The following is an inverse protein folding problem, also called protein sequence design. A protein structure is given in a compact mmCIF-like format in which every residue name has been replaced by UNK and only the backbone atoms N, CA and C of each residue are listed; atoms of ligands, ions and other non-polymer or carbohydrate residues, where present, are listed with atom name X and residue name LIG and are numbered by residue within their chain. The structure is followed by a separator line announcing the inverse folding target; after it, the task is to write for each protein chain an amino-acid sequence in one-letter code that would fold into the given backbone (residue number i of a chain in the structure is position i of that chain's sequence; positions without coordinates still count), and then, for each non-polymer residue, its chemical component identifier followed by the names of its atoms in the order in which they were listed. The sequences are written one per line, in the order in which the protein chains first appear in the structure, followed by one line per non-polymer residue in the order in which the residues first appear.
data_IF_844698892353
#
_entry.id   IF_844698892353
#
_cell.length_a   1.000
_cell.length_b   1.000
_cell.length_c   1.000
_cell.angle_alpha   90.00
_cell.angle_beta   90.00
_cell.angle_gamma   90.00
#
_symmetry.space_group_name_H-M   'P 1'
#
loop_
_entity.id
_entity.type
_entity.pdbx_description
1 polymer ?
#
# COMPACT_ATOMS: atom_id res chain seq x y z
N UNK A 1 -28.70 -33.34 -6.71
CA UNK A 1 -29.46 -33.00 -7.55
C UNK A 1 -29.70 -30.96 -7.39
N UNK A 2 -28.65 -30.79 -7.85
CA UNK A 2 -28.76 -29.00 -7.88
C UNK A 2 -30.04 -28.11 -8.35
N UNK A 3 -30.58 -27.57 -7.52
CA UNK A 3 -31.45 -26.77 -7.79
C UNK A 3 -31.35 -25.10 -7.99
N UNK A 4 -30.97 -25.27 -9.51
CA UNK A 4 -30.46 -23.83 -10.39
C UNK A 4 -31.92 -22.96 -10.43
N UNK A 5 -31.93 -22.69 -9.26
CA UNK A 5 -32.79 -20.82 -9.47
C UNK A 5 -32.44 -19.72 -10.22
N UNK A 6 -32.86 -20.03 -12.13
CA UNK A 6 -32.98 -19.13 -12.77
C UNK A 6 -34.04 -18.64 -12.55
N UNK A 7 -34.10 -17.39 -11.53
CA UNK A 7 -34.83 -16.51 -11.63
C UNK A 7 -34.75 -15.18 -12.71
N UNK A 8 -35.25 -15.12 -13.39
CA UNK A 8 -35.16 -14.33 -14.95
C UNK A 8 -36.40 -13.15 -14.61
N UNK A 9 -35.64 -12.03 -14.63
CA UNK A 9 -36.80 -11.11 -14.05
C UNK A 9 -37.83 -10.82 -14.67
N UNK A 10 -38.93 -11.19 -13.71
CA UNK A 10 -40.42 -10.43 -14.61
C UNK A 10 -40.56 -9.26 -15.26
N UNK A 11 -41.38 -8.91 -16.11
CA UNK A 11 -41.69 -8.23 -17.12
C UNK A 11 -41.74 -6.25 -16.09
N UNK A 12 -42.48 -6.76 -15.15
CA UNK A 12 -42.46 -5.65 -13.88
C UNK A 12 -41.71 -4.93 -13.17
N UNK A 13 -40.72 -5.00 -13.27
CA UNK A 13 -39.25 -4.60 -12.49
C UNK A 13 -38.76 -3.31 -12.83
N UNK A 14 -38.64 -2.26 -11.60
CA UNK A 14 -38.39 -1.11 -11.60
C UNK A 14 -36.42 -1.30 -11.79
N UNK A 15 -35.84 -1.15 -13.41
CA UNK A 15 -34.29 -1.17 -13.59
C UNK A 15 -34.09 0.36 -13.38
N UNK A 16 -32.87 0.64 -12.80
CA UNK A 16 -32.47 1.83 -12.96
C UNK A 16 -31.25 2.04 -13.44
N UNK A 17 -30.92 3.96 -14.24
CA UNK A 17 -29.78 3.31 -15.38
C UNK A 17 -28.41 3.93 -13.84
N UNK A 18 -27.17 2.77 -14.15
CA UNK A 18 -26.11 3.10 -13.57
C UNK A 18 -25.48 3.23 -14.74
N UNK A 19 -24.61 4.12 -14.45
CA UNK A 19 -23.13 4.79 -15.39
C UNK A 19 -21.82 4.15 -14.92
N UNK A 20 -21.14 3.54 -15.53
CA UNK A 20 -20.07 2.96 -14.88
C UNK A 20 -18.95 4.21 -15.21
N UNK A 21 -17.97 3.67 -14.77
CA UNK A 21 -16.40 4.62 -14.96
C UNK A 21 -16.00 4.82 -16.07
N UNK A 22 -16.66 4.06 -17.52
CA UNK A 22 -16.55 4.18 -19.05
C UNK A 22 -17.23 4.87 -19.49
N UNK A 23 -17.87 5.26 -18.44
CA UNK A 23 -19.50 6.22 -19.13
C UNK A 23 -20.42 5.88 -19.43
N UNK A 24 -20.51 4.31 -19.84
CA UNK A 24 -21.24 3.67 -20.37
C UNK A 24 -22.67 3.38 -19.04
N UNK A 25 -24.00 3.06 -19.97
CA UNK A 25 -25.16 3.32 -19.15
C UNK A 25 -25.65 1.78 -19.08
N UNK A 26 -25.93 1.11 -17.91
CA UNK A 26 -26.31 0.07 -17.47
C UNK A 26 -27.89 -0.11 -16.92
N UNK A 27 -28.83 -1.03 -17.59
CA UNK A 27 -30.15 -0.99 -16.54
C UNK A 27 -29.82 -2.34 -15.80
N UNK A 28 -30.43 -1.67 -14.11
CA UNK A 28 -29.71 -2.88 -13.24
C UNK A 28 -30.76 -2.62 -11.88
N UNK A 29 -31.05 -3.67 -11.57
CA UNK A 29 -31.96 -3.93 -10.67
C UNK A 29 -32.05 -3.27 -9.34
N UNK A 30 -32.78 -2.55 -8.49
CA UNK A 30 -32.88 -1.50 -7.37
C UNK A 30 -31.87 -2.46 -6.45
N UNK A 31 -31.63 -3.73 -5.95
CA UNK A 31 -30.77 -4.34 -4.77
C UNK A 31 -29.45 -4.06 -5.41
N UNK A 32 -29.15 -4.12 -7.04
CA UNK A 32 -27.55 -4.23 -7.21
C UNK A 32 -27.58 -2.53 -7.18
N UNK A 33 -27.85 -2.00 -8.09
CA UNK A 33 -28.00 -0.28 -7.63
C UNK A 33 -27.92 -0.13 -6.15
N UNK A 34 -28.49 -0.58 -5.54
CA UNK A 34 -27.76 0.07 -3.93
C UNK A 34 -26.73 -0.28 -3.29
N UNK A 35 -26.10 -1.93 -4.11
CA UNK A 35 -25.28 -2.40 -3.79
C UNK A 35 -23.70 -1.75 -4.20
N UNK A 36 -24.09 -1.19 -6.07
CA UNK A 36 -23.37 -0.36 -6.28
C UNK A 36 -22.93 1.04 -5.63
N UNK A 37 -24.07 1.64 -5.04
CA UNK A 37 -23.60 2.67 -4.23
C UNK A 37 -22.86 2.76 -3.04
N UNK A 38 -23.43 1.67 -2.10
CA UNK A 38 -23.04 0.86 -0.86
C UNK A 38 -21.21 0.60 -0.81
N UNK A 39 -20.35 1.68 0.52
CA UNK A 39 -18.80 1.37 0.17
C UNK A 39 -18.75 -0.47 0.67
N UNK A 40 -17.70 -0.62 0.21
CA UNK A 40 -17.27 -1.34 0.41
C UNK A 40 -18.10 -2.55 -0.29
N UNK A 41 -19.21 -2.07 -0.73
CA UNK A 41 -19.94 -3.47 -1.53
C UNK A 41 -21.16 -4.07 0.01
N UNK A 42 -21.15 -3.70 0.94
CA UNK A 42 -21.89 -3.60 1.94
C UNK A 42 -21.06 -4.61 2.86
N UNK A 43 -20.00 -4.52 2.80
CA UNK A 43 -19.16 -5.22 3.90
C UNK A 43 -18.83 -4.18 4.91
N UNK A 44 -19.20 -4.62 6.30
CA UNK A 44 -19.29 -4.03 7.39
C UNK A 44 -18.29 -4.31 8.53
N UNK A 45 -18.08 -5.17 8.79
CA UNK A 45 -17.13 -5.97 10.17
C UNK A 45 -15.58 -5.96 9.54
N UNK A 46 -15.47 -4.36 9.21
CA UNK A 46 -13.90 -4.16 9.39
C UNK A 46 -13.53 -3.45 11.19
N UNK A 47 -12.66 -4.30 11.32
CA UNK A 47 -11.28 -3.35 12.48
C UNK A 47 -11.02 -2.60 11.96
N UNK A 48 -10.81 -1.69 13.31
CA UNK A 48 -9.68 -0.45 12.87
C UNK A 48 -8.28 -0.28 12.18
N UNK A 49 -7.89 -1.56 12.19
CA UNK A 49 -6.69 -1.53 10.91
C UNK A 49 -6.86 -1.86 9.72
N UNK A 50 -8.32 -2.65 9.59
CA UNK A 50 -8.48 -2.95 8.37
C UNK A 50 -8.91 -2.01 7.65
N UNK A 51 -10.23 -1.10 8.34
CA UNK A 51 -10.42 -0.02 7.91
C UNK A 51 -8.82 1.09 7.47
N UNK A 52 -8.46 1.61 8.53
CA UNK A 52 -7.19 2.11 7.50
C UNK A 52 -6.36 1.45 6.17
N UNK A 53 -6.47 0.27 6.36
CA UNK A 53 -5.76 -0.64 4.99
C UNK A 53 -6.71 -0.58 4.01
N UNK A 54 -7.21 -0.62 4.50
CA UNK A 54 -8.63 0.21 3.17
C UNK A 54 -8.50 1.46 2.81
N UNK A 55 -8.46 2.25 3.75
CA UNK A 55 -8.20 3.77 3.48
C UNK A 55 -7.33 4.40 2.45
N UNK A 56 -5.92 2.87 2.00
CA UNK A 56 -5.22 3.40 1.24
C UNK A 56 -5.56 3.15 -0.38
N UNK A 57 -7.00 2.55 -0.51
CA UNK A 57 -7.84 2.21 -1.73
C UNK A 57 -8.60 2.96 -2.08
N UNK A 58 -8.61 3.18 -3.69
CA UNK A 58 -9.71 3.77 -4.10
C UNK A 58 -11.11 2.46 -4.47
N UNK A 59 -12.20 2.84 -3.64
CA UNK A 59 -12.99 1.73 -3.50
C UNK A 59 -13.97 2.43 -5.41
N UNK A 60 -13.80 1.63 -6.11
CA UNK A 60 -14.29 1.54 -7.39
C UNK A 60 -15.14 0.37 -7.42
N UNK A 61 -16.43 0.67 -7.98
CA UNK A 61 -17.91 -0.13 -8.31
C UNK A 61 -17.73 -0.71 -9.72
N UNK A 62 -17.39 -2.09 -9.13
CA UNK A 62 -17.96 -3.03 -10.87
C UNK A 62 -18.96 -3.41 -11.12
N UNK A 63 -19.71 -2.77 -12.35
CA UNK A 63 -20.64 -4.00 -12.48
C UNK A 63 -20.42 -5.11 -13.56
N UNK A 64 -20.74 -5.92 -13.11
CA UNK A 64 -20.61 -7.42 -13.58
C UNK A 64 -21.64 -7.59 -14.98
N UNK A 65 -22.31 -7.78 -15.99
CA UNK A 65 -22.74 -7.70 -17.01
C UNK A 65 -23.10 -9.42 -17.30
N UNK A 66 -24.11 -9.50 -16.40
CA UNK A 66 -24.44 -10.95 -17.07
C UNK A 66 -25.41 -11.10 -17.78
N UNK A 67 -25.24 -12.64 -18.81
CA UNK A 67 -26.20 -12.38 -19.77
C UNK A 67 -27.71 -12.35 -19.76
N UNK A 68 -27.81 -12.68 -18.46
CA UNK A 68 -29.37 -12.40 -17.49
C UNK A 68 -28.81 -11.60 -16.08
N UNK A 69 -29.91 -10.53 -16.66
CA UNK A 69 -29.40 -9.22 -15.35
C UNK A 69 -30.00 -10.52 -14.13
N UNK A 70 -29.21 -10.33 -13.11
CA UNK A 70 -29.90 -11.39 -12.03
C UNK A 70 -30.29 -10.36 -10.98
N UNK A 71 -31.03 -10.77 -9.96
CA UNK A 71 -31.21 -9.46 -8.71
C UNK A 71 -30.35 -10.26 -7.70
N UNK A 72 -29.33 -11.04 -7.92
CA UNK A 72 -28.20 -11.51 -6.74
C UNK A 72 -26.80 -10.78 -7.19
N UNK A 73 -26.60 -9.79 -6.07
CA UNK A 73 -25.56 -9.02 -6.39
C UNK A 73 -24.48 -9.74 -5.85
N UNK A 74 -23.94 -11.11 -5.75
CA UNK A 74 -23.23 -11.58 -5.52
C UNK A 74 -22.71 -11.93 -6.93
N UNK A 75 -23.57 -12.00 -8.02
CA UNK A 75 -23.16 -12.27 -9.15
C UNK A 75 -22.75 -11.40 -10.11
N UNK A 76 -23.50 -9.78 -9.76
CA UNK A 76 -23.76 -9.01 -10.62
C UNK A 76 -22.53 -7.46 -10.22
N UNK A 77 -22.03 -7.43 -9.07
CA UNK A 77 -21.19 -6.23 -8.43
C UNK A 77 -19.91 -7.05 -7.92
N UNK A 78 -18.72 -6.05 -7.92
CA UNK A 78 -17.78 -6.67 -7.67
C UNK A 78 -16.74 -4.89 -7.11
N UNK A 79 -16.19 -4.86 -6.38
CA UNK A 79 -14.93 -3.83 -6.05
C UNK A 79 -13.79 -3.92 -6.81
N UNK A 80 -13.02 -3.12 -7.21
CA UNK A 80 -12.00 -2.89 -7.61
C UNK A 80 -11.10 -1.48 -6.75
N UNK A 81 -10.28 -2.58 -5.89
CA UNK A 81 -9.65 -1.58 -5.00
C UNK A 81 -8.01 -1.17 -5.83
N UNK A 82 -8.51 -0.44 -5.79
CA UNK A 82 -6.62 0.27 -6.40
C UNK A 82 -6.10 1.65 -5.73
N UNK A 83 -4.93 1.19 -5.20
CA UNK A 83 -3.77 1.62 -4.62
C UNK A 83 -3.66 2.90 -4.76
N UNK A 84 -3.95 4.59 -3.42
CA UNK A 84 -3.87 5.42 -3.37
C UNK A 84 -2.70 5.97 -4.15
N UNK A 85 -1.49 5.28 -3.86
CA UNK A 85 0.15 5.77 -4.28
C UNK A 85 0.80 5.17 -5.12
N UNK A 86 -0.38 4.07 -5.84
CA UNK A 86 0.25 3.29 -6.86
C UNK A 86 -0.59 2.42 -7.65
N UNK A 87 -1.11 3.22 -8.94
CA UNK A 87 -2.71 3.04 -9.66
C UNK A 87 -2.43 1.36 -10.49
N UNK A 88 -1.04 0.89 -10.59
CA UNK A 88 -0.99 -0.28 -11.15
C UNK A 88 -0.91 -1.70 -9.93
N UNK A 89 -1.37 -1.59 -8.68
CA UNK A 89 -1.44 -1.89 -7.26
C UNK A 89 -3.23 -2.07 -7.25
N UNK A 90 -3.78 -2.69 -8.28
CA UNK A 90 -5.09 -2.87 -8.05
C UNK A 90 -5.92 -4.37 -7.48
N UNK A 91 -6.79 -4.81 -6.76
CA UNK A 91 -7.33 -5.99 -6.83
C UNK A 91 -9.01 -5.86 -6.85
N UNK A 92 -9.37 -6.68 -7.45
CA UNK A 92 -10.71 -7.18 -8.15
C UNK A 92 -11.18 -8.33 -7.01
N UNK A 93 -12.18 -7.81 -6.52
CA UNK A 93 -12.82 -8.25 -5.05
C UNK A 93 -14.39 -8.88 -5.48
N UNK A 94 -14.99 -9.92 -4.92
CA UNK A 94 -16.17 -10.43 -5.37
C UNK A 94 -17.04 -9.55 -4.41
N UNK A 95 -18.49 -9.60 -4.16
CA UNK A 95 -19.38 -8.80 -3.32
C UNK A 95 -19.29 -9.51 -1.75
N UNK A 96 -18.90 -8.55 -0.97
CA UNK A 96 -18.95 -8.68 0.28
C UNK A 96 -17.92 -9.61 1.00
N UNK A 97 -17.10 -10.17 -0.15
CA UNK A 97 -15.21 -10.88 -0.05
C UNK A 97 -14.11 -10.55 0.30
N UNK A 98 -14.05 -9.18 0.57
CA UNK A 98 -12.80 -8.24 0.85
C UNK A 98 -11.93 -8.99 1.68
N UNK A 99 -10.62 -9.41 1.45
CA UNK A 99 -9.32 -10.49 2.00
C UNK A 99 -8.41 -9.23 2.15
N UNK A 100 -8.55 -9.00 3.72
CA UNK A 100 -7.53 -8.14 4.15
C UNK A 100 -5.83 -8.57 4.37
N UNK A 101 -5.69 -9.72 4.15
CA UNK A 101 -4.25 -10.87 4.67
C UNK A 101 -3.65 -9.95 2.80
N UNK A 102 -4.57 -10.09 1.97
CA UNK A 102 -4.26 -10.18 0.48
C UNK A 102 -3.78 -8.74 0.01
N UNK A 103 -4.63 -8.08 0.72
CA UNK A 103 -4.23 -6.44 0.46
C UNK A 103 -2.84 -5.80 1.72
N UNK A 104 -2.58 -6.45 2.91
CA UNK A 104 -1.73 -6.26 3.23
C UNK A 104 -0.80 -6.54 2.69
N UNK A 105 -0.80 -8.05 1.92
CA UNK A 105 0.34 -8.07 1.28
C UNK A 105 0.90 -7.02 -0.12
N UNK A 106 0.03 -6.96 -0.89
CA UNK A 106 0.18 -5.63 -1.68
C UNK A 106 0.55 -4.38 -1.07
N UNK A 107 0.12 -4.17 -0.26
CA UNK A 107 0.73 -2.60 0.44
C UNK A 107 1.98 -2.63 1.03
N UNK A 108 2.55 -4.03 1.57
CA UNK A 108 4.09 -3.75 2.29
C UNK A 108 5.09 -4.12 0.97
N UNK A 109 3.95 -4.89 -0.42
CA UNK A 109 5.20 -5.26 -0.99
C UNK A 109 5.50 -4.00 -1.83
N UNK A 110 4.45 -3.12 -1.97
CA UNK A 110 4.18 -1.41 -3.12
C UNK A 110 5.75 -0.47 -2.40
N UNK A 111 6.84 -0.43 -3.14
CA UNK A 111 7.65 0.69 -2.92
C UNK A 111 7.06 2.06 -2.61
N UNK A 112 6.17 2.15 -3.13
CA UNK A 112 5.38 4.38 -3.52
C UNK A 112 5.05 3.80 -2.34
N UNK A 113 4.09 3.10 -1.65
CA UNK A 113 3.43 3.37 -0.50
C UNK A 113 4.91 3.52 0.74
N UNK A 114 4.46 5.14 1.21
CA UNK A 114 5.41 4.84 2.21
C UNK A 114 5.12 4.52 3.47
N UNK A 115 6.86 4.36 4.04
CA UNK A 115 7.22 3.31 5.06
C UNK A 115 6.44 3.39 6.47
N UNK A 116 5.99 4.79 6.59
CA UNK A 116 5.57 5.43 7.95
C UNK A 116 4.02 4.75 7.84
N UNK A 117 3.23 4.23 6.75
CA UNK A 117 1.96 3.78 6.49
C UNK A 117 1.94 2.28 6.64
N UNK A 118 3.33 1.56 5.99
CA UNK A 118 3.31 0.01 6.08
C UNK A 118 3.46 0.20 7.77
N UNK A 119 4.63 1.05 8.47
CA UNK A 119 4.53 1.15 9.62
C UNK A 119 3.58 0.75 10.49
N UNK A 120 2.48 1.88 10.26
CA UNK A 120 1.32 1.98 10.85
C UNK A 120 0.16 1.10 10.84
N UNK A 121 0.92 -0.09 9.65
CA UNK A 121 -0.29 -0.69 9.56
C UNK A 121 0.20 -2.50 9.72
N UNK A 122 1.57 -2.09 10.58
CA UNK A 122 2.24 -3.48 11.21
C UNK A 122 2.42 -3.28 12.59
N UNK A 123 2.24 -1.99 13.38
CA UNK A 123 2.43 -2.03 14.77
C UNK A 123 1.96 -3.16 15.68
N UNK A 124 0.99 -3.36 15.32
CA UNK A 124 -0.32 -4.27 15.70
C UNK A 124 -0.65 -5.34 14.86
N UNK A 125 -0.18 -5.63 14.44
CA UNK A 125 -0.30 -6.56 12.99
C UNK A 125 0.15 -8.22 13.43
N UNK A 126 -1.06 -8.83 13.28
CA UNK A 126 -0.64 -10.23 14.03
C UNK A 126 -0.78 -11.39 12.54
N UNK A 127 -0.91 -11.24 11.34
CA UNK A 127 -0.58 -11.65 10.78
C UNK A 127 0.82 -11.85 10.09
N UNK A 128 1.38 -13.22 9.64
CA UNK A 128 3.05 -13.02 9.52
C UNK A 128 3.60 -12.27 8.46
N UNK A 129 3.40 -12.24 7.73
CA UNK A 129 3.42 -11.13 6.47
C UNK A 129 4.32 -9.55 7.22
N UNK A 130 2.91 -9.30 7.72
CA UNK A 130 3.28 -7.88 8.77
C UNK A 130 4.68 -8.07 9.49
N UNK A 131 4.22 -9.38 10.62
CA UNK A 131 5.35 -9.13 11.79
C UNK A 131 6.70 -9.62 10.59
N UNK A 132 7.23 -10.19 9.87
CA UNK A 132 8.40 -10.35 8.73
C UNK A 132 8.87 -8.79 8.28
N UNK A 133 7.63 -8.50 7.67
CA UNK A 133 8.05 -7.21 7.30
C UNK A 133 8.43 -6.06 8.31
N UNK A 134 7.79 -6.02 9.36
CA UNK A 134 8.36 -4.97 10.53
C UNK A 134 9.73 -5.86 10.81
N UNK A 135 10.04 -6.94 10.90
CA UNK A 135 11.19 -7.54 11.52
C UNK A 135 12.23 -7.06 10.85
N UNK A 136 11.92 -6.88 9.15
CA UNK A 136 12.92 -6.32 7.98
C UNK A 136 13.02 -5.41 8.32
N UNK A 137 12.01 -4.25 8.75
CA UNK A 137 12.41 -2.72 8.43
C UNK A 137 13.07 -2.38 9.61
N UNK A 138 12.90 -2.87 10.71
CA UNK A 138 13.44 -2.60 12.36
C UNK A 138 15.09 -3.22 11.72
N UNK A 139 15.39 -4.17 11.26
CA UNK A 139 16.79 -4.76 11.09
C UNK A 139 17.33 -3.39 10.13
N UNK A 140 16.53 -2.91 8.95
CA UNK A 140 17.20 -2.08 8.17
C UNK A 140 17.52 -0.94 9.15
N UNK A 141 16.60 -0.02 9.64
CA UNK A 141 16.67 0.91 10.27
C UNK A 141 18.13 1.28 11.73
N UNK A 142 17.89 -0.08 12.27
CA UNK A 142 18.82 -0.53 13.12
C UNK A 142 20.29 -0.33 12.64
N UNK A 143 20.98 -0.97 11.53
CA UNK A 143 22.07 -0.71 10.93
C UNK A 143 22.32 0.56 10.04
N UNK A 144 21.06 1.47 9.91
CA UNK A 144 21.60 2.57 8.98
C UNK A 144 21.77 3.87 10.54
N UNK A 145 20.91 3.26 11.76
CA UNK A 145 21.54 3.75 13.05
C UNK A 145 23.03 3.89 13.27
N UNK A 146 23.39 2.52 13.39
CA UNK A 146 24.97 2.28 13.25
C UNK A 146 25.37 2.52 12.86
N UNK A 147 25.31 2.48 11.48
CA UNK A 147 26.12 2.96 10.35
C UNK A 147 26.32 4.78 11.11
N UNK A 148 25.17 5.64 10.77
CA UNK A 148 25.70 6.83 11.55
C UNK A 148 26.03 7.38 12.57
N UNK A 149 26.01 6.57 13.69
CA UNK A 149 26.53 6.82 14.80
C UNK A 149 28.14 6.32 14.70
N UNK A 150 28.87 5.12 14.00
CA UNK A 150 29.94 4.92 13.86
C UNK A 150 30.23 6.56 12.66
N UNK A 151 29.60 6.74 11.91
CA UNK A 151 30.28 8.05 11.15
C UNK A 151 30.39 9.41 12.13
N UNK A 152 29.57 9.94 12.84
CA UNK A 152 28.91 10.55 14.43
C UNK A 152 30.65 10.09 15.06
N UNK A 153 31.07 9.44 15.33
CA UNK A 153 31.85 9.02 16.41
C UNK A 153 33.24 9.08 15.50
N UNK A 154 33.28 8.77 14.59
CA UNK A 154 34.76 9.18 13.56
C UNK A 154 34.63 10.69 13.15
N UNK A 155 33.75 11.41 13.33
CA UNK A 155 33.84 12.64 12.92
C UNK A 155 34.05 13.62 14.61
N UNK A 156 33.18 12.97 15.61
CA UNK A 156 33.96 13.70 16.73
C UNK A 156 35.40 13.57 17.43
N UNK A 157 36.18 12.16 17.10
CA UNK A 157 37.34 11.54 17.25
C UNK A 157 38.24 12.38 16.52
N UNK A 158 38.14 13.11 15.22
CA UNK A 158 38.45 13.92 14.12
C UNK A 158 38.93 15.10 15.04
N UNK A 159 37.28 15.92 14.95
CA UNK A 159 37.58 17.24 15.89
C UNK A 159 38.60 16.71 17.30
N UNK A 160 38.52 15.95 17.92
CA UNK A 160 39.22 15.79 19.53
C UNK A 160 40.53 15.81 19.08
N UNK A 161 41.09 14.69 17.83
CA UNK A 161 42.30 15.13 17.32
C UNK A 161 42.61 16.13 16.82
N UNK A 162 41.82 17.00 16.17
CA UNK A 162 42.65 18.69 15.88
C UNK A 162 42.32 19.76 16.71
N UNK A 163 41.40 19.49 17.63
CA UNK A 163 41.20 20.20 19.45
C UNK A 163 43.10 19.70 20.28
N UNK A 164 43.46 18.63 20.51
CA UNK A 164 44.64 18.00 21.13
C UNK A 164 45.69 18.79 20.16
N UNK A 165 45.69 18.37 19.06
CA UNK A 165 47.05 18.83 18.14
C UNK A 165 46.64 19.78 16.86
N UNK A 166 46.80 21.40 17.15
CA UNK A 166 46.03 21.81 15.97
C UNK A 166 47.59 21.89 14.55
N UNK A 167 48.34 21.32 15.03
CA UNK A 167 49.38 21.09 13.72
C UNK A 167 48.79 20.34 13.05
N UNK A 168 48.10 18.99 12.94
CA UNK A 168 47.66 17.92 12.49
C UNK A 168 46.44 18.32 11.27
N UNK A 169 45.63 19.45 11.68
CA UNK A 169 44.76 19.69 10.34
C UNK A 169 46.02 20.81 9.40
N UNK A 170 47.28 21.15 9.96
CA UNK A 170 47.98 22.21 8.74
C UNK A 170 48.68 21.10 8.18
N UNK A 171 48.81 19.83 8.65
CA UNK A 171 50.01 18.97 8.06
C UNK A 171 48.78 18.17 6.99
N UNK A 172 47.38 18.29 7.17
CA UNK A 172 46.70 17.89 6.37
C UNK A 172 46.35 18.39 5.24
N UNK A 173 46.21 19.76 5.39
CA UNK A 173 46.04 21.27 4.55
C UNK A 173 47.42 20.84 3.57
N UNK A 174 48.61 20.68 3.98
CA UNK A 174 49.66 20.89 3.36
C UNK A 174 49.84 19.46 2.42
N UNK A 175 49.82 18.36 2.73
CA UNK A 175 49.40 16.74 2.11
C UNK A 175 48.37 17.23 0.82
N UNK A 176 47.25 17.82 1.14
CA UNK A 176 46.03 17.88 0.57
C UNK A 176 47.05 18.97 -1.01
N UNK A 177 47.99 20.03 -0.47
CA UNK A 177 48.31 20.81 -1.24
C UNK A 177 49.57 20.13 -2.00
N UNK A 178 49.92 19.03 -1.32
CA UNK A 178 51.23 18.43 -2.24
C UNK A 178 50.96 17.03 -2.85
N UNK A 179 49.60 16.94 -2.79
CA UNK A 179 49.14 15.88 -3.56
C UNK A 179 48.26 16.77 -5.02
N UNK A 180 47.87 18.13 -4.63
CA UNK A 180 47.31 18.85 -5.90
C UNK A 180 47.96 19.07 -7.09
N UNK A 181 49.18 19.35 -6.12
CA UNK A 181 50.65 19.75 -7.21
C UNK A 181 51.46 18.31 -7.43
N UNK A 182 50.63 17.07 -7.74
CA UNK A 182 51.72 16.01 -7.93
C UNK A 182 52.51 15.95 -7.51
N UNK A 183 53.39 16.57 -6.25
CA UNK A 183 54.41 15.84 -5.60
C UNK A 183 54.34 14.96 -4.56
N UNK A 184 54.95 13.69 -5.27
CA UNK A 184 55.37 12.08 -4.33
C UNK A 184 56.83 12.54 -4.13
N UNK A 185 56.61 12.55 -2.56
CA UNK A 185 58.06 12.77 -1.64
C UNK A 185 58.08 11.53 -1.25
N UNK A 186 59.25 10.71 -2.05
CA UNK A 186 59.72 9.14 -1.82
C UNK A 186 60.69 9.27 -0.38
#
# INVERSE_FOLDING_TARGET
MATESNIALSSNETCFDWKDATCTVHRVPKDVLDALKTPYRGQSNFGMQHKFLLSLFNDVPEYQQTLHPTKNCAQNVRTTLVCKYDETVKTNVAYQKIDSGKLLNKILSCSNVPDEDKVRLTEKCTAAEGKRWRAGYDKKKRKQMEATDFVGLAAAQQEVVEEIDPTASKRRERQAILKECGIHIS
#
